data_IF_399236836992
#
_entry.id   IF_399236836992
#
_cell.length_a   1.000
_cell.length_b   1.000
_cell.length_c   1.000
_cell.angle_alpha   90.00
_cell.angle_beta   90.00
_cell.angle_gamma   90.00
#
_symmetry.space_group_name_H-M   'P 1'
#
loop_
_entity.id
_entity.type
_entity.pdbx_description
1 polymer ?
#
# COMPACT_ATOMS: atom_id res chain seq x y z
N UNK A 1 -3.05 -11.49 20.18
CA UNK A 1 -3.22 -10.21 20.05
C UNK A 1 -2.18 -10.09 18.79
N UNK A 2 -1.02 -10.17 19.23
CA UNK A 2 0.43 -10.23 17.87
C UNK A 2 -0.61 -10.79 16.33
N UNK A 3 -0.75 -11.94 16.57
CA UNK A 3 -0.99 -12.56 15.47
C UNK A 3 -2.68 -11.80 14.46
N UNK A 4 -3.40 -11.02 15.93
CA UNK A 4 -4.59 -9.61 14.88
C UNK A 4 -3.81 -8.84 14.22
N UNK A 5 -2.83 -8.24 15.01
CA UNK A 5 -2.05 -7.32 14.36
C UNK A 5 -1.39 -7.38 12.79
N UNK A 6 -0.62 -8.72 12.90
CA UNK A 6 -0.17 -9.00 11.78
C UNK A 6 -1.22 -9.55 10.50
N UNK A 7 -2.38 -9.90 10.99
CA UNK A 7 -3.42 -10.37 9.99
C UNK A 7 -4.05 -8.74 9.52
N UNK A 8 -4.19 -8.14 10.51
CA UNK A 8 -4.53 -6.70 9.85
C UNK A 8 -3.71 -6.12 8.99
N UNK A 9 -2.55 -5.63 9.44
CA UNK A 9 -1.13 -5.73 8.33
C UNK A 9 -1.15 -6.05 6.91
N UNK A 10 -1.85 -7.65 6.92
CA UNK A 10 -1.65 -7.99 5.55
C UNK A 10 -2.64 -7.71 4.79
N UNK A 11 -3.41 -7.57 5.87
CA UNK A 11 -5.16 -7.14 4.74
C UNK A 11 -4.73 -5.24 4.43
N UNK A 12 -4.59 -4.68 5.02
CA UNK A 12 -4.30 -3.32 4.88
C UNK A 12 -2.75 -2.97 3.86
N UNK A 13 -2.30 -4.03 3.80
CA UNK A 13 -1.47 -3.89 2.58
C UNK A 13 -2.45 -4.46 1.22
N UNK A 14 -3.00 -5.12 1.30
CA UNK A 14 -4.01 -5.53 0.34
C UNK A 14 -4.94 -4.15 -0.05
N UNK A 15 -5.53 -3.75 1.12
CA UNK A 15 -5.95 -2.43 0.55
C UNK A 15 -5.51 -1.50 -0.30
N UNK A 16 -4.00 -1.04 0.23
CA UNK A 16 -3.60 -0.51 -0.26
C UNK A 16 -3.00 -0.22 -1.13
N UNK A 17 -2.47 -1.60 -1.92
CA UNK A 17 -2.73 -2.03 -3.32
C UNK A 17 -3.79 -1.54 -4.08
N UNK A 18 -4.86 -1.81 -3.66
CA UNK A 18 -6.16 -1.82 -4.35
C UNK A 18 -6.84 -0.35 -4.37
N UNK A 19 -6.22 0.81 -3.61
CA UNK A 19 -6.37 1.72 -3.33
C UNK A 19 -5.49 2.68 -4.56
N UNK A 20 -4.27 2.23 -4.90
CA UNK A 20 -3.27 2.25 -6.01
C UNK A 20 -3.82 2.35 -7.15
N UNK A 21 -4.46 1.00 -7.74
CA UNK A 21 -5.02 0.05 -9.21
C UNK A 21 -5.96 1.38 -9.11
N UNK A 22 -6.83 1.28 -8.14
CA UNK A 22 -8.11 2.57 -8.56
C UNK A 22 -7.38 4.03 -8.57
N UNK A 23 -6.42 4.52 -8.13
CA UNK A 23 -5.58 5.82 -8.01
C UNK A 23 -5.73 5.82 -9.93
N UNK A 24 -4.79 4.85 -10.01
CA UNK A 24 -3.98 4.15 -11.50
C UNK A 24 -5.01 4.83 -12.29
N UNK A 25 -6.25 3.96 -12.11
CA UNK A 25 -7.45 4.12 -13.28
C UNK A 25 -7.87 5.10 -13.32
N UNK A 26 -8.21 5.98 -12.62
CA UNK A 26 -8.95 7.40 -12.50
C UNK A 26 -7.72 8.45 -13.48
N UNK A 27 -6.58 8.43 -13.03
CA UNK A 27 -5.53 9.11 -14.21
C UNK A 27 -5.20 8.45 -15.11
N UNK A 28 -5.63 7.36 -15.77
CA UNK A 28 -5.43 6.65 -17.32
C UNK A 28 -6.65 7.67 -17.91
N UNK A 29 -7.72 7.73 -17.38
CA UNK A 29 -9.01 8.68 -18.10
C UNK A 29 -8.71 10.33 -18.04
N UNK A 30 -7.61 10.79 -17.38
CA UNK A 30 -7.38 12.33 -17.19
C UNK A 30 -6.35 12.31 -18.35
N UNK A 31 -6.04 13.77 -19.05
CA UNK A 31 -5.12 14.39 -19.32
C UNK A 31 -4.17 14.41 -17.94
N UNK A 32 -2.65 14.13 -18.72
CA UNK A 32 -1.76 14.41 -17.75
C UNK A 32 -1.18 15.47 -17.41
N UNK A 33 -1.34 16.38 -18.41
CA UNK A 33 -1.33 18.01 -17.91
C UNK A 33 -2.67 18.50 -17.17
N UNK A 34 -3.46 18.07 -17.27
CA UNK A 34 -4.35 19.07 -16.14
C UNK A 34 -4.09 18.59 -14.61
N UNK A 35 -4.92 19.50 -13.97
CA UNK A 35 -4.76 19.93 -12.30
C UNK A 35 -5.28 18.34 -11.91
N UNK A 36 -6.10 18.03 -12.10
CA UNK A 36 -6.71 16.61 -11.83
C UNK A 36 -5.45 15.51 -11.57
N UNK A 37 -4.98 15.23 -12.83
CA UNK A 37 -4.18 14.77 -12.85
C UNK A 37 -2.74 14.33 -12.12
N UNK A 38 -2.71 16.13 -12.02
CA UNK A 38 -1.51 16.19 -11.07
C UNK A 38 -1.70 16.25 -9.34
N UNK A 39 -2.70 16.21 -8.89
CA UNK A 39 -3.18 15.78 -8.03
C UNK A 39 -3.55 14.42 -7.16
N UNK A 40 -4.10 13.90 -8.14
CA UNK A 40 -3.76 12.23 -7.82
C UNK A 40 -2.66 11.73 -8.17
N UNK A 41 -1.31 12.07 -8.80
CA UNK A 41 -0.30 11.81 -8.50
C UNK A 41 0.30 12.25 -7.49
N UNK A 42 0.39 13.35 -6.78
CA UNK A 42 0.56 13.39 -5.51
C UNK A 42 -0.03 12.11 -4.64
N UNK A 43 -1.49 11.71 -4.63
CA UNK A 43 -2.03 11.01 -3.56
C UNK A 43 -1.69 9.55 -4.10
N UNK A 44 -1.58 9.40 -5.42
CA UNK A 44 -0.98 7.91 -5.47
C UNK A 44 0.77 7.59 -5.25
N UNK A 45 1.86 8.67 -5.06
CA UNK A 45 2.83 9.03 -4.93
C UNK A 45 2.71 9.21 -3.14
N UNK A 46 1.34 9.29 -2.51
CA UNK A 46 1.94 9.71 -0.68
C UNK A 46 1.06 7.51 -0.54
N UNK A 47 0.26 7.07 -1.72
CA UNK A 47 -0.54 5.94 -1.21
C UNK A 47 0.65 4.79 -1.59
N UNK A 48 1.61 4.75 -2.31
CA UNK A 48 2.43 3.95 -2.40
C UNK A 48 3.59 4.12 -1.18
N UNK A 49 3.77 5.24 -0.79
CA UNK A 49 5.04 5.56 0.17
C UNK A 49 4.41 4.54 1.74
N UNK A 50 2.72 4.74 2.04
CA UNK A 50 2.45 3.63 2.38
C UNK A 50 2.64 1.97 2.46
N UNK A 51 2.28 2.09 1.69
CA UNK A 51 2.44 0.23 1.00
C UNK A 51 3.84 0.09 1.16
N UNK A 52 4.90 0.62 0.65
CA UNK A 52 6.30 0.61 1.12
C UNK A 52 6.77 0.50 3.00
N UNK A 53 5.89 1.36 3.50
CA UNK A 53 6.31 1.54 4.85
C UNK A 53 5.69 0.10 5.68
N UNK A 54 4.24 0.06 4.90
CA UNK A 54 3.63 -1.27 5.60
C UNK A 54 4.30 -2.92 4.87
N UNK A 55 4.77 -2.77 3.99
CA UNK A 55 5.38 -3.95 3.77
C UNK A 55 6.88 -4.51 4.67
N UNK A 56 7.56 -3.08 4.67
CA UNK A 56 8.34 -3.00 5.79
C UNK A 56 8.24 -3.33 6.83
N UNK A 57 7.32 -3.09 7.48
CA UNK A 57 6.79 -3.19 9.04
C UNK A 57 5.98 -4.38 9.36
N UNK A 58 5.42 -5.15 8.36
CA UNK A 58 5.10 -6.79 8.29
C UNK A 58 6.04 -7.41 8.08
N UNK A 59 7.36 -7.16 7.38
CA UNK A 59 8.40 -7.84 7.60
C UNK A 59 8.91 -8.24 9.06
N UNK A 60 9.75 -7.42 8.94
CA UNK A 60 10.34 -6.72 10.55
C UNK A 60 9.27 -7.34 11.72
N UNK A 61 7.75 -7.00 12.00
CA UNK A 61 6.92 -7.16 12.94
C UNK A 61 6.76 -8.61 12.95
N UNK A 62 6.87 -9.30 12.13
CA UNK A 62 6.64 -10.73 11.30
C UNK A 62 7.93 -11.58 11.81
N UNK A 63 9.38 -11.21 11.98
CA UNK A 63 10.38 -11.62 12.25
C UNK A 63 10.60 -11.14 14.00
N UNK A 64 9.93 -10.30 14.20
CA UNK A 64 10.01 -9.87 15.88
C UNK A 64 9.63 -11.27 16.35
N UNK A 65 8.28 -11.27 16.05
CA UNK A 65 7.32 -12.48 16.48
C UNK A 65 7.42 -13.91 16.03
N UNK A 66 8.50 -14.17 15.08
CA UNK A 66 8.74 -15.68 14.99
C UNK A 66 7.80 -16.00 14.14
N UNK A 67 6.82 -15.50 12.98
CA UNK A 67 5.74 -15.49 12.31
C UNK A 67 6.19 -15.70 10.80
N UNK A 68 6.03 -16.88 10.17
CA UNK A 68 6.44 -16.34 8.95
C UNK A 68 5.64 -15.94 8.05
N UNK A 69 6.19 -15.33 7.34
CA UNK A 69 5.70 -14.44 6.08
C UNK A 69 6.19 -15.21 5.06
N UNK A 70 5.64 -15.65 3.81
CA UNK A 70 5.86 -15.80 2.25
C UNK A 70 6.49 -15.12 1.73
N UNK A 71 8.17 -15.60 2.30
CA UNK A 71 8.58 -14.85 1.41
C UNK A 71 9.24 -15.09 0.01
N UNK A 72 9.01 -14.63 -1.05
CA UNK A 72 8.82 -14.74 -2.37
C UNK A 72 10.41 -15.27 -3.27
#
# INVERSE_FOLDING_TARGET
MSNQLIEYMKIHQISLQQDLEKLSEQMDALDPNCKDYAYLDIEYNWVSGQLTATHHLLSVGSDILGIQTEEK
#
